data_IF_752785225501
#
_entry.id   IF_752785225501
#
_cell.length_a   1.000
_cell.length_b   1.000
_cell.length_c   1.000
_cell.angle_alpha   90.00
_cell.angle_beta   90.00
_cell.angle_gamma   90.00
#
_symmetry.space_group_name_H-M   'P 1'
#
loop_
_entity.id
_entity.type
_entity.pdbx_description
1 polymer ?
#
# COMPACT_ATOMS: atom_id res chain seq x y z
N UNK A 1 -7.84 8.00 2.12
CA UNK A 1 -7.18 9.47 2.18
C UNK A 1 -7.34 10.25 1.67
N UNK A 2 -7.55 10.44 0.15
CA UNK A 2 -8.19 11.08 -1.23
C UNK A 2 -9.55 11.76 -0.70
N UNK A 3 -10.30 11.39 0.20
CA UNK A 3 -11.75 12.18 0.14
C UNK A 3 -11.82 13.11 1.20
N UNK A 4 -10.52 13.78 2.37
CA UNK A 4 -10.00 14.16 3.22
C UNK A 4 -10.80 14.13 4.04
N UNK A 5 -11.74 13.26 4.75
CA UNK A 5 -12.51 12.49 5.89
C UNK A 5 -11.26 12.11 7.06
N UNK A 6 -10.14 11.56 6.33
CA UNK A 6 -9.41 11.04 6.94
C UNK A 6 -8.23 11.95 7.85
N UNK A 7 -8.17 12.71 7.15
CA UNK A 7 -7.43 13.91 7.83
C UNK A 7 -8.10 14.34 8.57
N UNK A 8 -9.59 14.55 8.71
CA UNK A 8 -10.80 15.56 9.25
C UNK A 8 -10.45 14.33 10.78
N UNK A 9 -10.83 12.86 10.26
CA UNK A 9 -10.66 12.35 11.88
C UNK A 9 -9.26 12.20 12.44
N UNK A 10 -8.32 12.24 11.56
CA UNK A 10 -6.71 12.50 12.52
C UNK A 10 -6.93 13.70 13.50
N UNK A 11 -6.72 14.76 12.56
CA UNK A 11 -7.51 16.47 13.42
C UNK A 11 -8.15 16.02 14.60
N UNK A 12 -9.58 15.24 14.22
CA UNK A 12 -9.95 15.17 15.87
C UNK A 12 -9.39 14.60 16.73
N UNK A 13 -8.80 13.27 16.55
CA UNK A 13 -7.91 12.56 17.35
C UNK A 13 -6.69 13.63 17.91
N UNK A 14 -6.02 13.90 17.39
CA UNK A 14 -4.90 15.27 18.05
C UNK A 14 -5.66 16.20 18.60
N UNK A 15 -6.32 16.56 18.65
CA UNK A 15 -7.25 17.83 18.35
C UNK A 15 -8.23 17.67 18.57
N UNK A 16 -9.26 17.51 19.99
CA UNK A 16 -10.70 17.43 19.93
C UNK A 16 -11.55 18.29 19.78
N UNK A 17 -12.18 18.04 18.92
CA UNK A 17 -13.30 19.80 19.10
C UNK A 17 -12.87 20.64 18.14
N UNK A 18 -11.65 20.67 17.35
CA UNK A 18 -10.77 21.47 15.93
C UNK A 18 -11.74 20.81 14.67
N UNK A 19 -12.12 19.46 14.62
CA UNK A 19 -12.65 19.37 13.36
C UNK A 19 -14.52 19.52 13.80
N UNK A 20 -15.29 19.93 12.50
CA UNK A 20 -16.63 19.48 12.72
C UNK A 20 -16.79 18.09 12.04
N UNK A 21 -16.28 16.75 12.54
CA UNK A 21 -16.81 15.47 12.36
C UNK A 21 -18.40 15.32 11.95
N UNK A 22 -19.25 15.61 12.85
CA UNK A 22 -20.70 15.34 11.95
C UNK A 22 -21.14 16.48 10.59
N UNK A 23 -19.73 17.19 10.18
CA UNK A 23 -19.90 17.64 8.68
C UNK A 23 -18.96 16.84 7.86
N UNK A 24 -18.51 15.87 8.16
CA UNK A 24 -16.98 14.88 7.82
C UNK A 24 -18.21 14.44 6.83
N UNK A 25 -18.14 13.82 5.36
CA UNK A 25 -18.67 12.62 4.58
C UNK A 25 -17.55 11.43 4.55
N UNK A 26 -17.92 10.88 5.38
CA UNK A 26 -17.25 9.56 5.71
C UNK A 26 -16.94 8.40 4.06
N UNK A 27 -18.57 8.89 3.69
CA UNK A 27 -18.87 8.05 2.85
C UNK A 27 -18.81 9.06 1.23
N UNK A 28 -18.00 9.77 0.98
CA UNK A 28 -17.96 11.08 -0.10
C UNK A 28 -17.32 9.88 -1.14
N UNK A 29 -17.77 9.64 -2.68
CA UNK A 29 -17.74 9.13 -3.20
C UNK A 29 -17.29 10.88 -4.99
N UNK A 30 -18.42 11.72 -4.68
CA UNK A 30 -17.86 12.61 -5.85
C UNK A 30 -17.08 13.84 -5.10
N UNK A 31 -16.29 14.23 -6.15
CA UNK A 31 -15.02 15.39 -5.69
C UNK A 31 -15.76 16.53 -5.24
N UNK A 32 -17.05 16.68 -5.23
CA UNK A 32 -17.34 18.20 -4.63
C UNK A 32 -17.29 17.67 -3.34
N UNK A 33 -17.70 16.41 -2.73
CA UNK A 33 -17.40 15.88 -1.76
C UNK A 33 -16.16 15.82 -0.93
N UNK A 34 -15.48 15.57 -1.42
CA UNK A 34 -13.98 15.79 -1.06
C UNK A 34 -13.77 17.10 -0.84
N UNK A 35 -13.91 18.12 -1.29
CA UNK A 35 -13.70 19.54 -1.31
C UNK A 35 -14.30 19.83 -0.30
N UNK A 36 -15.88 19.40 0.31
CA UNK A 36 -16.25 19.80 1.87
C UNK A 36 -15.63 19.15 2.45
N UNK A 37 -15.47 18.22 2.59
CA UNK A 37 -14.06 17.90 3.77
C UNK A 37 -13.11 18.31 4.00
N UNK A 38 -12.32 18.70 2.62
CA UNK A 38 -11.18 19.83 2.53
C UNK A 38 -11.70 20.77 3.24
N UNK A 39 -12.45 21.27 3.06
CA UNK A 39 -13.07 22.87 4.19
C UNK A 39 -13.41 22.87 5.27
N UNK A 40 -13.51 21.74 5.80
CA UNK A 40 -13.73 21.06 7.18
C UNK A 40 -12.20 21.00 7.90
N UNK A 41 -11.06 20.51 6.89
CA UNK A 41 -9.92 20.29 7.41
C UNK A 41 -9.03 21.16 7.39
N UNK A 42 -9.33 22.16 6.52
CA UNK A 42 -8.64 23.90 6.37
C UNK A 42 -9.31 24.68 7.65
N UNK A 43 -10.52 24.84 8.17
CA UNK A 43 -11.01 25.21 9.13
C UNK A 43 -10.34 25.12 10.76
N UNK A 44 -9.96 23.42 10.90
CA UNK A 44 -9.19 22.90 11.62
C UNK A 44 -8.27 23.30 11.30
N UNK A 45 -7.30 23.39 10.52
CA UNK A 45 -6.00 24.18 10.84
C UNK A 45 -5.88 25.38 11.11
N UNK A 46 -6.59 25.95 11.07
CA UNK A 46 -7.00 27.81 11.08
C UNK A 46 -7.40 27.48 12.65
N UNK A 47 -8.03 26.89 13.41
CA UNK A 47 -8.62 27.36 14.42
C UNK A 47 -7.06 26.75 15.35
N UNK A 48 -5.96 25.48 15.05
CA UNK A 48 -5.05 25.64 15.65
C UNK A 48 -3.72 25.95 15.41
N UNK A 49 -4.00 26.97 14.46
CA UNK A 49 -2.86 27.83 14.04
C UNK A 49 -1.83 27.27 12.95
N UNK A 50 -1.82 25.81 12.28
CA UNK A 50 -1.35 25.23 11.54
C UNK A 50 -1.12 26.30 10.18
N UNK A 51 -0.32 26.52 10.00
CA UNK A 51 0.28 27.88 8.36
C UNK A 51 0.27 26.52 7.41
N UNK A 52 0.16 25.17 7.44
CA UNK A 52 -0.10 24.57 6.21
C UNK A 52 -0.78 24.84 5.31
N UNK A 53 -0.54 25.60 3.82
CA UNK A 53 -1.68 25.15 2.72
C UNK A 53 -1.69 23.98 2.15
N UNK A 54 -3.16 23.43 2.31
CA UNK A 54 -3.68 22.37 1.82
C UNK A 54 -3.92 22.63 0.39
N UNK A 55 -3.16 21.81 -0.74
CA UNK A 55 -3.36 21.87 -1.76
C UNK A 55 -4.63 21.10 -2.48
N UNK A 56 -5.99 21.92 -1.84
CA UNK A 56 -7.30 20.96 -2.12
C UNK A 56 -7.46 21.11 -3.98
N UNK A 57 -7.17 21.56 -4.55
CA UNK A 57 -7.71 21.41 -5.96
C UNK A 57 -6.97 19.85 -7.06
N UNK A 58 -5.71 19.91 -6.35
CA UNK A 58 -4.63 18.54 -6.66
C UNK A 58 -4.89 17.25 -5.81
N UNK A 59 -5.29 17.57 -4.45
CA UNK A 59 -5.56 16.54 -3.89
C UNK A 59 -7.35 15.67 -4.49
N UNK A 60 -7.71 16.54 -4.46
CA UNK A 60 -9.35 16.57 -4.82
C UNK A 60 -9.34 15.64 -6.51
N UNK A 61 -8.58 16.09 -6.78
CA UNK A 61 -8.13 15.26 -8.28
C UNK A 61 -7.43 14.22 -8.05
N UNK A 62 -6.59 13.81 -7.13
CA UNK A 62 -6.15 12.25 -7.11
C UNK A 62 -4.86 12.39 -7.31
N UNK A 63 -3.97 13.78 -7.61
CA UNK A 63 -2.88 13.51 -7.97
C UNK A 63 -1.66 13.35 -7.14
N UNK A 64 -0.91 11.75 -7.59
CA UNK A 64 -0.34 10.91 -6.72
C UNK A 64 1.17 11.61 -5.94
N UNK A 65 1.42 12.58 -6.75
CA UNK A 65 2.36 13.23 -6.32
C UNK A 65 2.46 14.42 -4.99
N UNK A 66 1.09 15.51 -5.24
CA UNK A 66 0.62 16.08 -4.16
C UNK A 66 -0.41 14.71 -3.04
N UNK A 67 -0.74 13.95 -3.56
CA UNK A 67 -0.95 13.37 -2.10
C UNK A 67 -0.21 12.82 -1.01
N UNK A 68 0.90 12.35 -1.74
CA UNK A 68 1.77 11.42 -1.19
C UNK A 68 2.79 12.74 -0.51
N UNK A 69 3.12 13.71 -1.04
CA UNK A 69 3.77 14.50 -0.12
C UNK A 69 2.90 15.10 1.02
N UNK A 70 1.29 15.60 0.60
CA UNK A 70 0.50 15.96 1.50
C UNK A 70 0.27 14.59 2.88
N UNK A 71 0.28 13.41 2.59
CA UNK A 71 0.23 12.45 3.72
C UNK A 71 1.81 12.50 4.20
N UNK A 72 2.74 12.79 3.39
CA UNK A 72 4.34 12.00 4.43
C UNK A 72 4.52 13.58 5.48
N UNK A 73 3.88 15.10 4.75
CA UNK A 73 3.66 15.97 6.05
C UNK A 73 2.74 15.94 6.88
N UNK A 74 1.60 15.11 6.90
CA UNK A 74 1.04 15.11 7.71
C UNK A 74 1.38 14.20 8.92
N UNK A 75 2.24 13.17 8.42
CA UNK A 75 2.37 12.34 8.97
C UNK A 75 3.66 12.58 10.09
N UNK A 76 4.42 13.05 9.79
CA UNK A 76 5.48 14.24 10.59
C UNK A 76 4.84 15.56 11.67
N UNK A 77 3.22 15.69 11.06
CA UNK A 77 2.42 16.24 11.70
C UNK A 77 1.98 16.07 12.68
N UNK A 78 1.15 14.60 12.58
CA UNK A 78 1.18 13.74 13.55
C UNK A 78 2.14 13.43 14.49
N UNK A 79 2.97 13.10 14.36
CA UNK A 79 3.86 12.28 14.96
C UNK A 79 4.63 13.00 15.76
N UNK A 80 4.35 14.59 15.41
CA UNK A 80 4.58 15.55 16.26
C UNK A 80 4.12 16.33 17.36
N UNK A 81 2.15 16.18 17.08
CA UNK A 81 1.54 16.23 18.11
C UNK A 81 0.62 14.92 18.97
N UNK A 82 0.57 14.05 18.76
CA UNK A 82 0.19 13.28 19.39
C UNK A 82 0.60 12.96 20.75
N UNK A 83 0.14 12.37 21.44
CA UNK A 83 0.20 12.32 22.85
C UNK A 83 0.06 11.10 23.48
N UNK A 84 -0.23 10.00 22.71
CA UNK A 84 -0.99 8.57 22.82
C UNK A 84 -2.05 8.49 23.41
N UNK A 85 -2.87 9.23 22.96
CA UNK A 85 -4.14 9.19 23.87
C UNK A 85 -5.09 8.23 22.83
N UNK A 86 -5.70 7.10 24.21
CA UNK A 86 -6.50 6.47 22.95
C UNK A 86 -8.23 7.20 22.33
N UNK A 87 -7.98 6.54 21.12
CA UNK A 87 -9.02 7.18 20.02
C UNK A 87 -9.95 5.75 19.75
N UNK A 88 -11.13 5.93 19.61
CA UNK A 88 -12.04 4.85 19.00
C UNK A 88 -12.49 5.53 17.61
N UNK A 89 -12.33 5.44 16.64
CA UNK A 89 -12.46 5.83 15.23
C UNK A 89 -13.95 5.31 14.50
N UNK A 90 -14.21 4.62 15.19
CA UNK A 90 -15.61 3.68 14.79
C UNK A 90 -16.52 4.88 15.94
N UNK A 91 -16.89 5.01 17.16
CA UNK A 91 -17.40 5.62 17.71
C UNK A 91 -17.72 6.96 17.45
N UNK A 92 -16.43 7.86 17.10
CA UNK A 92 -16.11 9.18 16.62
C UNK A 92 -16.75 9.22 15.48
N UNK A 93 -17.20 8.26 14.36
CA UNK A 93 -17.98 8.45 13.26
C UNK A 93 -18.97 8.03 13.37
N UNK A 94 -19.92 7.93 14.59
CA UNK A 94 -21.33 7.37 15.13
C UNK A 94 -21.52 5.87 14.21
N UNK A 95 -20.95 4.93 13.88
CA UNK A 95 -20.76 3.39 13.28
C UNK A 95 -20.66 3.98 11.76
N UNK A 96 -20.51 5.10 11.35
CA UNK A 96 -20.24 4.82 9.44
C UNK A 96 -19.29 4.71 9.29
N UNK A 97 -19.40 3.51 8.40
CA UNK A 97 -18.28 3.09 7.68
C UNK A 97 -17.28 4.26 7.07
N UNK A 98 -16.34 3.75 6.60
CA UNK A 98 -15.80 5.31 5.66
C UNK A 98 -15.25 4.02 4.39
N UNK A 99 -15.19 4.97 3.18
CA UNK A 99 -14.67 4.36 2.15
C UNK A 99 -13.06 4.26 2.09
N UNK A 100 -12.67 2.83 2.63
CA UNK A 100 -11.50 2.47 2.59
C UNK A 100 -10.55 2.70 1.40
N UNK A 101 -9.57 2.98 1.22
CA UNK A 101 -8.92 3.14 -0.07
C UNK A 101 -7.60 1.91 0.29
N UNK A 102 -7.61 0.83 -0.72
CA UNK A 102 -7.12 -0.37 -0.75
C UNK A 102 -5.69 0.33 -0.78
N UNK A 103 -4.79 -0.04 0.60
CA UNK A 103 -3.42 0.86 1.19
C UNK A 103 -2.87 -0.03 1.65
N UNK A 104 -1.81 -1.72 1.50
CA UNK A 104 -1.33 -2.22 2.69
C UNK A 104 -0.10 -1.59 1.83
N UNK A 105 0.55 -1.35 3.44
CA UNK A 105 2.10 -0.79 3.68
C UNK A 105 2.93 -2.07 3.80
N UNK A 106 4.22 -2.07 3.35
CA UNK A 106 5.61 -2.51 3.53
C UNK A 106 6.18 -2.64 4.77
N UNK A 107 6.31 -3.52 5.40
CA UNK A 107 7.29 -3.98 6.72
C UNK A 107 8.42 -4.58 6.20
N UNK A 108 9.42 -3.84 6.25
CA UNK A 108 10.93 -4.40 5.91
C UNK A 108 11.16 -4.90 7.03
N UNK A 109 11.95 -6.32 6.39
CA UNK A 109 12.11 -7.27 7.77
C UNK A 109 13.58 -7.85 7.21
N UNK A 110 14.92 -7.20 7.21
CA UNK A 110 16.09 -8.11 6.81
C UNK A 110 15.83 -9.38 6.86
N UNK A 111 16.64 -10.06 5.96
CA UNK A 111 16.33 -11.99 6.30
C UNK A 111 17.96 -12.18 7.23
N UNK A 112 17.41 -12.73 8.10
CA UNK A 112 18.66 -13.69 8.92
C UNK A 112 18.49 -14.99 7.61
N UNK A 113 19.96 -15.37 7.31
CA UNK A 113 20.28 -16.54 7.32
C UNK A 113 20.13 -17.54 7.93
N UNK A 114 19.63 -19.22 7.60
CA UNK A 114 19.96 -20.43 8.02
C UNK A 114 19.67 -21.20 7.31
N UNK A 115 20.86 -21.54 6.86
CA UNK A 115 21.51 -22.56 5.83
C UNK A 115 20.59 -23.96 6.69
N UNK A 116 20.26 -25.01 6.12
CA UNK A 116 20.94 -26.33 5.87
C UNK A 116 19.80 -26.99 5.15
N UNK A 117 20.55 -27.70 4.12
CA UNK A 117 20.22 -28.65 3.57
C UNK A 117 20.04 -30.17 4.07
N UNK A 118 19.37 -31.01 3.99
CA UNK A 118 19.85 -32.10 3.22
C UNK A 118 18.76 -33.38 3.19
N UNK A 119 18.35 -34.41 2.47
CA UNK A 119 17.59 -34.99 2.06
C UNK A 119 17.94 -36.40 2.70
N UNK A 120 17.04 -37.40 2.49
CA UNK A 120 17.21 -38.80 2.61
C UNK A 120 16.78 -39.88 3.43
N UNK A 121 15.63 -40.55 3.04
CA UNK A 121 15.14 -41.58 3.50
C UNK A 121 15.72 -43.23 3.89
N UNK A 122 15.09 -44.22 3.76
CA UNK A 122 14.29 -45.06 5.22
C UNK A 122 15.00 -46.21 5.58
N UNK A 123 14.69 -46.40 6.62
CA UNK A 123 14.79 -48.41 6.88
C UNK A 123 13.49 -48.31 8.32
N UNK A 124 12.97 -50.14 8.00
CA UNK A 124 12.33 -50.42 9.03
C UNK A 124 13.01 -51.60 8.92
N UNK A 125 12.39 -52.80 9.84
CA UNK A 125 10.87 -52.84 10.45
C UNK A 125 11.69 -54.10 12.24
N UNK A 126 10.29 -54.18 13.00
CA UNK A 126 9.94 -55.66 13.84
C UNK A 126 9.86 -55.21 14.95
N UNK A 127 7.90 -55.93 15.16
CA UNK A 127 7.22 -56.40 15.72
C UNK A 127 7.41 -56.78 17.25
N UNK A 128 6.14 -56.63 17.83
CA UNK A 128 5.36 -57.45 18.66
C UNK A 128 4.32 -56.24 19.53
N UNK A 129 3.47 -57.19 20.20
CA UNK A 129 1.90 -57.86 20.01
C UNK A 129 0.77 -57.40 20.92
N UNK A 130 -0.18 -57.54 19.91
CA UNK A 130 -1.63 -58.27 20.65
C UNK A 130 -2.03 -57.17 22.53
N UNK A 131 -3.05 -56.77 22.37
CA UNK A 131 -4.43 -57.49 23.12
C UNK A 131 -5.97 -56.28 23.19
N UNK A 132 -7.07 -56.58 23.12
CA UNK A 132 -8.05 -55.94 22.82
C UNK A 132 -8.59 -54.92 23.90
N UNK A 133 -10.06 -54.65 23.77
CA UNK A 133 -10.94 -54.41 24.06
C UNK A 133 -11.92 -52.69 24.41
N UNK A 134 -12.58 -52.24 24.32
CA UNK A 134 -13.54 -50.81 24.14
C UNK A 134 -13.97 -50.23 25.53
N UNK A 135 -14.60 -49.47 25.78
CA UNK A 135 -15.10 -48.24 25.15
C UNK A 135 -15.03 -46.97 26.86
N UNK A 136 -14.57 -45.83 26.48
CA UNK A 136 -15.19 -44.80 26.71
C UNK A 136 -14.62 -43.24 26.59
N UNK A 137 -15.88 -42.32 25.73
CA UNK A 137 -15.99 -40.71 26.13
C UNK A 137 -14.46 -39.93 26.37
N UNK A 138 -14.21 -39.20 25.52
CA UNK A 138 -13.82 -37.72 25.63
C UNK A 138 -13.72 -37.05 24.39
N UNK A 139 -14.77 -36.18 24.28
CA UNK A 139 -14.75 -34.67 24.04
C UNK A 139 -13.81 -34.30 22.79
N UNK A 140 -14.42 -33.82 21.72
CA UNK A 140 -13.85 -32.20 20.96
C UNK A 140 -13.47 -32.19 19.96
N UNK A 141 -14.52 -32.14 19.03
CA UNK A 141 -14.49 -32.23 17.64
C UNK A 141 -13.51 -31.01 17.49
N UNK A 142 -13.35 -30.70 15.97
CA UNK A 142 -12.49 -29.66 14.98
C UNK A 142 -11.26 -29.18 14.79
N UNK A 143 -10.46 -29.58 14.24
CA UNK A 143 -8.98 -29.01 13.83
C UNK A 143 -9.28 -27.42 13.10
N UNK A 144 -8.63 -26.53 13.48
CA UNK A 144 -7.81 -25.48 12.87
C UNK A 144 -9.01 -24.20 12.54
N UNK A 145 -8.95 -22.76 13.95
CA UNK A 145 -8.68 -21.61 13.10
C UNK A 145 -8.35 -20.81 13.65
N UNK A 146 -6.98 -20.85 13.14
CA UNK A 146 -5.25 -19.86 13.24
C UNK A 146 -4.75 -19.68 12.33
N UNK A 147 -4.93 -20.45 11.20
CA UNK A 147 -4.28 -20.26 10.05
C UNK A 147 -4.80 -19.59 8.58
N UNK A 148 -6.01 -19.34 8.53
CA UNK A 148 -6.68 -18.33 7.76
C UNK A 148 -6.85 -16.44 7.88
N UNK A 149 -6.06 -16.54 8.65
CA UNK A 149 -5.84 -14.60 8.64
C UNK A 149 -4.83 -14.28 8.28
N UNK A 150 -3.78 -15.30 8.25
CA UNK A 150 -2.47 -14.73 7.74
C UNK A 150 -2.35 -15.33 6.15
N UNK A 151 -2.96 -16.81 5.79
CA UNK A 151 -3.54 -16.95 4.37
C UNK A 151 -4.13 -15.93 3.52
N UNK A 152 -5.03 -15.53 4.35
CA UNK A 152 -5.71 -14.15 3.33
C UNK A 152 -4.72 -12.85 3.55
N UNK A 153 -3.82 -12.36 4.70
CA UNK A 153 -3.19 -11.81 4.44
C UNK A 153 -2.06 -12.01 3.23
N UNK A 154 -1.69 -13.08 3.24
CA UNK A 154 -0.10 -13.74 1.98
C UNK A 154 -1.23 -13.76 0.86
N UNK A 155 -2.43 -13.71 0.18
CA UNK A 155 -2.71 -13.37 -0.81
C UNK A 155 -2.93 -12.40 -1.21
N UNK A 156 -3.33 -11.35 -0.46
CA UNK A 156 -3.64 -10.05 -0.78
C UNK A 156 -1.98 -9.50 -1.14
N UNK A 157 -1.07 -9.81 -0.36
CA UNK A 157 0.11 -9.61 -1.06
C UNK A 157 0.72 -10.03 -2.09
N UNK A 158 0.26 -11.12 -2.40
CA UNK A 158 0.44 -11.78 -3.62
C UNK A 158 -0.49 -11.06 -5.34
N UNK A 159 -1.83 -10.11 -4.73
CA UNK A 159 -2.24 -9.72 -5.43
C UNK A 159 -1.19 -8.23 -6.12
N UNK A 160 -1.35 -7.75 -4.60
CA UNK A 160 -0.64 -5.96 -5.06
C UNK A 160 0.81 -6.36 -5.61
N UNK A 161 1.43 -7.44 -5.56
CA UNK A 161 3.08 -7.74 -6.11
C UNK A 161 2.98 -7.89 -7.57
N UNK A 162 1.66 -8.72 -7.80
CA UNK A 162 1.26 -9.16 -9.36
C UNK A 162 0.76 -7.52 -10.04
N UNK A 163 0.04 -6.94 -9.66
CA UNK A 163 -0.29 -5.62 -10.17
C UNK A 163 1.01 -4.84 -10.28
N UNK A 164 1.94 -4.90 -9.18
CA UNK A 164 2.86 -3.73 -9.49
C UNK A 164 3.67 -4.05 -10.49
N UNK A 165 4.31 -5.81 -10.49
CA UNK A 165 4.73 -5.98 -11.66
C UNK A 165 4.31 -5.95 -13.07
N UNK A 166 2.91 -6.04 -12.63
CA UNK A 166 2.65 -6.03 -14.39
C UNK A 166 2.47 -4.63 -14.70
N UNK A 167 2.37 -3.58 -13.57
CA UNK A 167 2.73 -1.50 -14.06
C UNK A 167 3.76 -1.64 -14.61
N UNK A 168 4.78 -2.28 -13.62
CA UNK A 168 6.07 -2.06 -14.00
C UNK A 168 6.32 -2.46 -15.56
N UNK A 169 6.01 -3.61 -15.26
CA UNK A 169 6.12 -4.51 -17.45
C UNK A 169 5.67 -3.54 -18.31
N UNK A 170 4.38 -3.05 -17.77
CA UNK A 170 3.77 -1.69 -18.81
C UNK A 170 5.15 -0.50 -19.15
N UNK A 171 5.67 -0.53 -18.02
CA UNK A 171 6.59 1.13 -18.36
C UNK A 171 7.69 0.65 -18.94
N UNK A 172 8.51 -0.58 -18.63
CA UNK A 172 9.43 -1.50 -19.28
C UNK A 172 8.98 -1.18 -20.87
N UNK A 173 7.84 -2.10 -21.04
CA UNK A 173 7.62 -2.02 -22.27
C UNK A 173 7.69 -1.13 -23.09
N UNK A 174 6.59 -0.15 -22.27
CA UNK A 174 6.89 1.27 -23.11
C UNK A 174 7.92 2.15 -23.37
N UNK A 175 8.71 2.13 -22.75
CA UNK A 175 10.27 2.73 -22.45
C UNK A 175 11.02 1.72 -23.73
N UNK A 176 10.80 0.93 -23.62
CA UNK A 176 11.60 -0.47 -24.79
C UNK A 176 11.28 -0.42 -26.17
N UNK A 177 9.89 -0.10 -26.14
CA UNK A 177 9.29 0.19 -27.58
C UNK A 177 9.51 1.73 -27.57
N UNK A 178 10.08 2.62 -27.14
CA UNK A 178 10.60 3.93 -27.52
C UNK A 178 11.78 3.69 -27.93
N UNK A 179 12.71 2.75 -27.21
CA UNK A 179 14.25 2.92 -27.53
C UNK A 179 14.70 2.34 -29.18
N UNK A 180 13.39 1.28 -29.11
CA UNK A 180 13.65 0.11 -30.40
C UNK A 180 13.07 0.69 -31.38
N UNK A 181 12.35 1.92 -31.55
CA UNK A 181 11.69 2.80 -32.53
C UNK A 181 13.11 3.81 -32.71
N UNK A 182 13.50 3.91 -31.84
CA UNK A 182 14.81 5.17 -31.92
C UNK A 182 15.92 3.96 -32.76
N UNK A 183 16.38 3.48 -32.28
CA UNK A 183 17.18 2.26 -32.65
C UNK A 183 16.72 1.89 -34.52
N UNK A 184 15.42 1.61 -34.66
CA UNK A 184 15.12 1.73 -36.06
C UNK A 184 15.07 2.85 -36.78
N UNK A 185 15.15 3.61 -36.82
CA UNK A 185 15.49 5.65 -37.54
C UNK A 185 16.69 5.46 -37.39
N UNK A 186 17.95 4.80 -36.31
CA UNK A 186 19.47 4.66 -36.61
C UNK A 186 19.69 3.80 -37.70
N UNK A 187 19.41 2.40 -37.55
CA UNK A 187 19.37 1.21 -38.34
C UNK A 187 19.33 1.87 -40.16
N UNK A 188 17.99 2.29 -40.01
CA UNK A 188 17.38 2.97 -41.75
C UNK A 188 18.26 4.07 -42.07
N UNK A 189 18.77 4.67 -41.41
CA UNK A 189 19.95 5.88 -41.42
C UNK A 189 21.42 5.45 -41.53
N UNK A 190 21.95 4.69 -41.50
CA UNK A 190 23.65 4.00 -41.41
C UNK A 190 24.32 4.29 -42.44
N UNK A 191 23.82 4.70 -43.67
CA UNK A 191 24.42 4.97 -44.94
C UNK A 191 25.10 6.62 -44.90
N UNK A 192 24.17 7.16 -43.93
CA UNK A 192 24.08 8.64 -44.11
C UNK A 192 25.84 8.95 -43.19
N UNK A 193 26.22 8.18 -42.83
CA UNK A 193 27.68 8.31 -41.64
C UNK A 193 27.44 9.60 -40.60
N UNK A 194 26.35 9.98 -40.08
CA UNK A 194 26.00 10.72 -39.60
C UNK A 194 26.32 10.75 -37.93
N UNK A 195 27.42 11.65 -37.59
CA UNK A 195 27.97 11.69 -36.58
C UNK A 195 27.19 11.73 -34.79
N UNK A 196 25.88 12.51 -35.37
CA UNK A 196 24.67 12.30 -34.13
C UNK A 196 24.16 10.86 -33.97
N UNK A 197 23.76 10.15 -34.87
CA UNK A 197 23.38 8.68 -35.18
C UNK A 197 24.17 7.80 -34.39
N UNK A 198 25.61 7.67 -34.58
CA UNK A 198 26.80 7.28 -33.67
C UNK A 198 26.44 7.58 -32.68
N UNK A 199 27.03 8.32 -32.29
CA UNK A 199 26.49 8.71 -30.34
C UNK A 199 24.98 8.05 -30.04
N UNK A 200 23.87 8.29 -30.58
CA UNK A 200 22.60 7.77 -30.05
C UNK A 200 22.76 5.92 -30.23
N UNK A 201 23.34 5.85 -31.54
CA UNK A 201 23.60 4.34 -31.13
C UNK A 201 24.67 3.59 -29.64
N UNK A 202 25.70 4.51 -29.50
CA UNK A 202 26.56 4.07 -28.36
C UNK A 202 25.90 4.17 -27.07
N UNK A 203 24.80 5.37 -27.25
CA UNK A 203 23.89 5.26 -25.83
C UNK A 203 22.93 3.98 -25.97
N UNK A 204 22.62 3.53 -26.66
CA UNK A 204 21.21 2.37 -26.89
C UNK A 204 21.86 1.25 -26.54
N UNK A 205 23.28 0.90 -26.92
CA UNK A 205 24.51 -0.28 -26.37
C UNK A 205 25.28 -0.30 -25.48
N UNK A 206 25.21 1.11 -24.75
CA UNK A 206 25.88 1.42 -23.49
C UNK A 206 25.58 0.01 -22.61
N UNK A 207 26.60 -0.73 -21.80
CA UNK A 207 26.06 -1.26 -21.03
C UNK A 207 26.64 -0.35 -19.43
N UNK A 208 26.06 -0.93 -18.12
CA UNK A 208 26.32 -0.09 -17.24
C UNK A 208 27.87 -0.36 -16.89
#
# INVERSE_FOLDING_TARGET
LLAGAAYCQFMDMLFPGSVALKKVKFQAKLEHEYIQNFKVLQAGFKRMGVDKIIPVDKLVKGKFQDNFEFVQWFKKFFDANYDGKEYDPVAARQGQETVAPNLVAPVVNKPKKSLSSSSAAPQRPIVTQRTAATPKAGTGMVKKAAGDDESAGLIEQINVLKLTVEDLEKERDFYFGKLRNIELICQENEGENDPVLQRIVEILYATD
#
